data_IF_895646331958
#
_entry.id   IF_895646331958
#
_cell.length_a   1.000
_cell.length_b   1.000
_cell.length_c   1.000
_cell.angle_alpha   90.00
_cell.angle_beta   90.00
_cell.angle_gamma   90.00
#
_symmetry.space_group_name_H-M   'P 1'
#
loop_
_entity.id
_entity.type
_entity.pdbx_description
1 polymer ?
#
# COMPACT_ATOMS: atom_id res chain seq x y z
N UNK A 1 -6.74 7.94 -0.36
CA UNK A 1 -6.67 9.43 -0.57
C UNK A 1 -5.50 9.53 -1.82
N UNK A 2 -5.75 10.65 -2.28
CA UNK A 2 -5.17 11.38 -3.80
C UNK A 2 -4.04 11.17 -3.47
N UNK A 3 -3.25 10.82 -4.45
CA UNK A 3 -1.80 10.57 -4.76
C UNK A 3 -0.71 10.14 -3.67
N UNK A 4 -1.48 8.70 -2.77
CA UNK A 4 -0.99 8.26 -1.68
C UNK A 4 -0.38 6.69 -2.26
N UNK A 5 0.31 5.87 -1.97
CA UNK A 5 0.48 4.63 -1.85
C UNK A 5 1.05 3.91 -0.59
N UNK A 6 0.99 2.49 -0.47
CA UNK A 6 1.43 2.02 0.03
C UNK A 6 2.91 0.98 -0.33
N UNK A 7 4.06 1.45 0.61
CA UNK A 7 5.19 1.03 -0.52
C UNK A 7 6.20 0.08 0.62
N UNK A 8 7.20 -0.47 0.14
CA UNK A 8 8.04 -0.96 0.72
C UNK A 8 8.88 -1.20 -0.71
N UNK A 9 10.32 -1.09 -0.35
CA UNK A 9 11.52 -1.44 -1.60
C UNK A 9 12.38 -2.87 -0.69
N UNK A 10 12.63 -3.47 -2.18
CA UNK A 10 13.76 -4.24 -1.78
C UNK A 10 14.46 -4.41 -2.91
N UNK A 11 15.53 -5.35 -2.82
CA UNK A 11 16.95 -5.96 -3.29
C UNK A 11 16.37 -7.04 -4.39
N UNK A 12 17.17 -7.17 -5.43
CA UNK A 12 17.26 -8.83 -5.69
C UNK A 12 16.78 -10.01 -5.08
N UNK A 13 17.27 -9.70 -3.78
CA UNK A 13 17.32 -11.23 -2.53
C UNK A 13 15.84 -10.48 -1.85
N UNK A 14 15.35 -10.21 -1.71
CA UNK A 14 14.09 -9.92 -1.61
C UNK A 14 14.21 -9.07 -0.06
N UNK A 15 15.67 -9.10 0.12
CA UNK A 15 16.22 -8.25 1.45
C UNK A 15 15.19 -6.38 1.13
N UNK A 16 14.41 -5.86 2.32
CA UNK A 16 13.75 -4.81 2.45
C UNK A 16 14.80 -3.82 2.48
N UNK A 17 14.79 -3.11 2.03
CA UNK A 17 15.54 -1.85 2.24
C UNK A 17 15.08 -0.49 3.01
N UNK A 18 13.83 -0.40 2.71
CA UNK A 18 12.97 0.63 4.11
C UNK A 18 11.78 -0.42 4.34
N UNK A 19 11.30 0.63 5.89
CA UNK A 19 10.05 -0.56 6.17
C UNK A 19 8.85 -0.28 5.36
N UNK A 20 7.38 -1.34 5.73
CA UNK A 20 6.76 -1.07 4.88
C UNK A 20 6.06 0.26 5.08
N UNK A 21 5.84 1.42 3.98
CA UNK A 21 4.97 2.24 4.63
C UNK A 21 4.08 3.50 3.79
N UNK A 22 3.40 4.85 4.15
CA UNK A 22 2.54 5.11 3.16
C UNK A 22 3.65 6.04 2.83
N UNK A 23 3.58 6.72 1.62
CA UNK A 23 4.33 7.72 0.78
C UNK A 23 2.94 8.33 -0.33
N UNK A 24 3.19 10.10 0.16
CA UNK A 24 3.02 10.89 -1.11
C UNK A 24 3.44 10.52 -1.89
N UNK A 25 3.17 10.10 -3.43
CA UNK A 25 3.82 10.30 -4.49
C UNK A 25 4.03 12.18 -4.96
N UNK A 26 5.62 12.36 -4.97
CA UNK A 26 5.88 13.10 -5.66
C UNK A 26 6.81 13.27 -6.59
N UNK A 27 7.42 13.94 -7.62
CA UNK A 27 8.79 13.31 -8.56
C UNK A 27 9.86 13.18 -7.64
N UNK A 28 10.18 13.83 -6.52
CA UNK A 28 11.22 13.64 -5.41
C UNK A 28 11.19 12.67 -4.84
N UNK A 29 10.01 11.60 -4.69
CA UNK A 29 9.82 10.62 -3.29
C UNK A 29 10.47 9.32 -3.29
N UNK A 30 11.45 8.89 -4.61
CA UNK A 30 12.14 8.01 -4.79
C UNK A 30 13.56 8.60 -5.36
N UNK A 31 13.86 9.69 -5.20
CA UNK A 31 15.15 10.18 -5.88
C UNK A 31 16.45 9.81 -5.69
N UNK A 32 16.87 9.39 -4.41
CA UNK A 32 17.98 9.37 -3.69
C UNK A 32 18.39 7.55 -3.97
N UNK A 33 17.48 7.01 -4.37
CA UNK A 33 16.99 5.18 -4.28
C UNK A 33 17.34 5.14 -5.95
N UNK A 34 16.56 6.19 -6.82
CA UNK A 34 16.61 6.29 -8.61
C UNK A 34 18.07 6.84 -8.92
N UNK A 35 19.01 7.58 -8.26
CA UNK A 35 20.13 8.07 -8.44
C UNK A 35 20.99 6.44 -8.92
N UNK A 36 20.94 5.65 -7.35
CA UNK A 36 21.86 4.48 -7.48
C UNK A 36 21.50 3.12 -8.20
N UNK A 37 20.03 3.34 -8.13
CA UNK A 37 19.52 2.00 -8.42
C UNK A 37 18.77 2.18 -9.86
N UNK A 38 18.39 1.01 -10.99
CA UNK A 38 17.23 0.84 -11.55
C UNK A 38 16.10 0.10 -10.52
N UNK A 39 15.14 0.74 -10.54
CA UNK A 39 13.88 0.27 -9.70
C UNK A 39 12.61 0.01 -10.80
N UNK A 40 12.21 -1.07 -10.60
CA UNK A 40 10.67 -1.70 -11.34
C UNK A 40 9.64 -1.52 -10.11
N UNK A 41 8.56 -1.06 -10.50
CA UNK A 41 7.48 -0.52 -9.96
C UNK A 41 6.43 -1.17 -10.49
N UNK A 42 5.88 -2.11 -9.40
CA UNK A 42 4.81 -3.01 -9.12
C UNK A 42 3.58 -2.90 -8.71
N UNK A 43 2.33 -3.70 -9.12
CA UNK A 43 1.50 -3.34 -8.10
C UNK A 43 0.53 -2.27 -8.60
N UNK A 44 -0.57 -1.90 -8.29
CA UNK A 44 -1.62 -0.72 -8.32
C UNK A 44 -0.92 0.57 -8.23
N UNK A 45 -0.10 0.35 -7.42
CA UNK A 45 0.42 1.80 -7.00
C UNK A 45 1.29 2.28 -8.17
N UNK A 46 2.12 1.50 -8.59
CA UNK A 46 2.72 1.93 -10.19
C UNK A 46 2.26 2.88 -11.21
N UNK A 47 1.03 2.86 -11.21
CA UNK A 47 0.50 4.02 -12.38
C UNK A 47 0.23 5.55 -11.42
N UNK A 48 0.06 5.42 -10.41
CA UNK A 48 0.30 6.83 -9.55
C UNK A 48 1.73 6.92 -9.68
N UNK A 49 2.53 6.59 -9.83
CA UNK A 49 3.94 6.42 -9.73
C UNK A 49 4.11 6.98 -10.99
N UNK A 50 4.02 6.61 -12.09
CA UNK A 50 4.58 6.56 -13.61
C UNK A 50 3.80 8.05 -14.19
N UNK A 51 2.91 8.55 -13.75
CA UNK A 51 1.97 9.93 -13.94
C UNK A 51 2.84 10.89 -12.99
N UNK A 52 3.88 10.64 -12.27
CA UNK A 52 4.61 11.89 -11.72
C UNK A 52 6.11 11.70 -11.47
N UNK A 53 6.56 10.19 -11.59
CA UNK A 53 8.07 10.19 -11.40
C UNK A 53 8.53 10.22 -13.16
N UNK A 54 9.61 10.56 -13.28
CA UNK A 54 9.92 10.97 -14.33
C UNK A 54 11.92 10.71 -14.39
N UNK A 55 12.24 9.44 -14.59
CA UNK A 55 13.86 8.68 -13.96
C UNK A 55 14.04 8.08 -15.02
N UNK A 56 15.60 8.04 -15.68
CA UNK A 56 15.87 6.58 -16.61
C UNK A 56 15.78 5.60 -15.66
N UNK A 57 16.11 5.41 -14.59
CA UNK A 57 16.18 4.30 -13.62
C UNK A 57 14.80 3.91 -13.27
N UNK A 58 13.33 4.84 -13.38
CA UNK A 58 12.18 3.91 -13.26
C UNK A 58 11.66 3.43 -14.70
N UNK A 59 11.49 2.13 -14.22
CA UNK A 59 10.47 1.43 -14.77
C UNK A 59 9.41 0.94 -14.28
N UNK A 60 7.91 0.97 -14.77
CA UNK A 60 6.61 0.84 -14.39
C UNK A 60 6.17 -0.79 -14.98
N UNK A 61 6.23 -1.62 -14.54
CA UNK A 61 5.38 -2.78 -14.57
C UNK A 61 3.94 -3.07 -13.93
N UNK A 62 2.81 -3.31 -14.28
CA UNK A 62 1.24 -3.37 -14.80
C UNK A 62 0.67 -4.19 -14.37
N UNK A 63 1.61 -5.96 -14.44
CA UNK A 63 1.49 -7.03 -14.74
C UNK A 63 2.13 -7.51 -13.58
N UNK A 64 2.53 -7.20 -12.55
CA UNK A 64 3.45 -7.51 -11.13
C UNK A 64 2.20 -7.31 -10.31
N UNK A 65 1.32 -8.24 -10.00
CA UNK A 65 0.44 -8.40 -9.14
C UNK A 65 0.77 -9.52 -7.77
N UNK A 66 -0.16 -9.76 -6.56
CA UNK A 66 -0.16 -10.82 -5.89
C UNK A 66 -0.63 -11.91 -6.68
N UNK A 67 0.01 -13.00 -6.27
CA UNK A 67 -0.15 -13.97 -6.73
C UNK A 67 -0.74 -14.84 -5.58
N UNK A 68 -1.55 -15.67 -5.55
CA UNK A 68 -1.87 -16.91 -4.62
C UNK A 68 -0.69 -17.96 -4.53
N UNK A 69 -0.52 -18.51 -5.67
CA UNK A 69 0.61 -19.60 -5.70
C UNK A 69 2.17 -18.97 -5.10
N UNK A 70 2.46 -17.43 -5.32
CA UNK A 70 3.73 -17.42 -5.07
C UNK A 70 3.34 -16.84 -3.40
N UNK A 71 2.63 -16.91 -2.83
CA UNK A 71 2.55 -17.15 -1.21
C UNK A 71 2.12 -18.66 -0.54
N UNK A 72 2.67 -19.63 -1.51
CA UNK A 72 2.29 -20.81 -0.46
C UNK A 72 3.76 -21.43 -0.16
N UNK A 73 4.87 -21.27 -0.04
CA UNK A 73 5.96 -21.24 0.35
C UNK A 73 5.99 -20.37 1.95
N UNK A 74 5.60 -19.73 1.60
CA UNK A 74 6.11 -18.85 3.28
C UNK A 74 4.51 -19.21 3.52
N UNK A 75 3.52 -19.45 3.63
CA UNK A 75 2.18 -20.14 4.22
C UNK A 75 2.49 -21.35 4.83
N UNK A 76 3.25 -22.37 3.98
CA UNK A 76 3.77 -23.71 4.40
C UNK A 76 4.86 -23.54 5.60
N UNK A 77 6.04 -22.32 5.11
CA UNK A 77 6.65 -22.48 6.31
C UNK A 77 6.16 -22.14 7.99
N UNK A 78 5.57 -21.27 7.81
CA UNK A 78 4.34 -20.75 9.12
C UNK A 78 3.33 -21.85 9.54
N UNK A 79 2.43 -22.48 8.92
CA UNK A 79 2.23 -24.14 8.65
C UNK A 79 3.22 -25.15 9.74
N UNK A 80 4.34 -25.30 9.12
CA UNK A 80 5.17 -26.23 10.11
C UNK A 80 5.26 -25.67 11.08
N UNK A 81 6.01 -24.57 11.22
CA UNK A 81 6.66 -24.01 12.75
C UNK A 81 5.06 -23.90 13.84
N UNK A 82 3.80 -23.52 13.10
CA UNK A 82 2.93 -24.14 14.29
C UNK A 82 2.28 -22.47 14.38
N UNK A 83 2.61 -21.37 13.63
CA UNK A 83 2.55 -19.81 13.83
C UNK A 83 1.48 -19.51 13.03
N UNK A 84 0.13 -19.88 13.86
CA UNK A 84 -1.06 -19.59 13.34
C UNK A 84 -1.72 -17.99 13.92
N UNK A 85 -2.50 -17.52 13.62
CA UNK A 85 -3.08 -15.94 14.38
C UNK A 85 -4.95 -16.65 14.73
N UNK A 86 -4.92 -16.05 15.89
CA UNK A 86 -6.19 -15.99 16.48
C UNK A 86 -6.89 -15.39 15.82
N UNK A 87 -8.31 -15.31 15.18
CA UNK A 87 -9.07 -14.75 14.21
C UNK A 87 -10.12 -13.93 15.10
N UNK A 88 -9.85 -13.89 16.69
CA UNK A 88 -10.48 -13.24 17.46
C UNK A 88 -9.38 -12.23 17.80
N UNK A 89 -8.42 -12.64 18.01
CA UNK A 89 -7.63 -11.10 17.97
C UNK A 89 -6.73 -10.51 16.96
N UNK A 90 -6.77 -11.13 15.82
CA UNK A 90 -5.58 -10.70 14.29
C UNK A 90 -6.44 -9.40 14.15
N UNK A 91 -5.68 -8.49 13.95
CA UNK A 91 -5.99 -6.91 13.43
C UNK A 91 -4.90 -7.12 11.88
N UNK A 92 -6.05 -7.12 10.67
CA UNK A 92 -5.18 -6.96 9.15
C UNK A 92 -3.63 -5.81 9.86
N UNK A 93 -2.52 -5.35 9.06
CA UNK A 93 -1.76 -4.94 9.45
C UNK A 93 -1.97 -3.32 8.28
N UNK A 94 -2.94 -2.77 8.86
CA UNK A 94 -3.14 -1.21 8.55
C UNK A 94 -2.24 -0.01 9.04
N UNK A 95 -2.12 0.07 7.93
CA UNK A 95 -0.66 1.44 8.34
C UNK A 95 -1.56 2.93 8.34
N UNK A 96 -2.67 2.55 8.33
CA UNK A 96 -3.21 4.12 9.10
C UNK A 96 -4.69 3.54 9.96
N UNK A 97 -4.57 4.28 10.91
CA UNK A 97 -5.78 4.26 11.96
C UNK A 97 -6.71 4.16 11.05
N UNK A 98 -8.13 3.55 11.70
CA UNK A 98 -9.58 3.56 10.94
C UNK A 98 -9.91 5.02 11.59
N UNK A 99 -10.54 5.62 10.27
CA UNK A 99 -11.08 7.13 10.78
C UNK A 99 -12.71 6.50 10.70
N UNK A 100 -13.33 6.44 12.04
CA UNK A 100 -14.63 6.55 11.85
C UNK A 100 -15.32 8.02 11.17
N UNK A 101 -16.72 8.06 10.47
CA UNK A 101 -17.39 8.77 10.38
C UNK A 101 -18.13 9.39 11.68
N UNK A 102 -18.56 10.19 11.83
CA UNK A 102 -19.80 10.68 12.69
C UNK A 102 -21.00 10.55 12.07
N UNK A 103 -22.59 9.36 12.28
CA UNK A 103 -23.06 9.19 11.60
C UNK A 103 -23.53 10.59 11.29
N UNK A 104 -24.42 10.93 9.71
CA UNK A 104 -25.20 11.80 9.85
C UNK A 104 -26.63 11.56 10.50
N UNK A 105 -26.87 12.18 11.26
CA UNK A 105 -28.30 12.28 11.50
C UNK A 105 -29.52 12.72 10.42
N UNK A 106 -29.89 11.60 9.74
CA UNK A 106 -30.75 11.92 8.86
C UNK A 106 -32.35 13.00 9.15
N UNK A 107 -32.48 12.48 10.66
CA UNK A 107 -33.95 13.10 10.75
C UNK A 107 -33.82 14.23 11.19
N UNK A 108 -32.71 14.95 11.61
CA UNK A 108 -32.22 16.31 11.93
C UNK A 108 -31.97 17.44 10.64
N UNK A 109 -31.09 16.46 9.71
CA UNK A 109 -30.90 17.29 8.05
C UNK A 109 -32.49 17.86 7.71
N UNK A 110 -33.22 16.46 7.38
CA UNK A 110 -34.60 16.83 6.96
C UNK A 110 -35.45 18.14 7.49
N UNK A 111 -35.04 18.71 9.13
CA UNK A 111 -36.17 19.21 9.03
C UNK A 111 -35.34 20.64 9.41
N UNK A 112 -33.93 20.82 9.18
CA UNK A 112 -33.41 21.93 8.70
C UNK A 112 -33.46 22.63 7.45
N UNK A 113 -33.52 21.37 6.22
CA UNK A 113 -34.07 22.08 5.38
C UNK A 113 -35.00 22.36 4.80
N UNK A 114 -36.20 22.13 6.01
CA UNK A 114 -37.72 22.33 5.35
C UNK A 114 -37.66 24.10 6.31
N UNK A 115 -36.74 24.39 6.81
CA UNK A 115 -37.24 25.74 7.63
C UNK A 115 -36.70 26.99 6.75
N UNK A 116 -35.81 26.58 6.02
CA UNK A 116 -35.80 27.36 4.38
C UNK A 116 -36.61 27.51 3.59
#
# INVERSE_FOLDING_TARGET
RRMEVYTALYDEKLKKQFPIVAKIITEETFHEELLNHAIVFGGNGAEKCSSVIHHPNASFDREIEPLAGEMNAMAQEKYQKGEFEDVAYFEPFYLKDFVTTTPKNKVLAKILEKKN
#
